data_IF_562489387553
#
_entry.id   IF_562489387553
#
_cell.length_a   1.000
_cell.length_b   1.000
_cell.length_c   1.000
_cell.angle_alpha   90.00
_cell.angle_beta   90.00
_cell.angle_gamma   90.00
#
_symmetry.space_group_name_H-M   'P 1'
#
loop_
_entity.id
_entity.type
_entity.pdbx_description
1 polymer ?
#
# COMPACT_ATOMS: atom_id res chain seq x y z
N UNK A 1 26.86 -1.89 -26.94
CA UNK A 1 25.98 -1.27 -26.64
C UNK A 1 24.71 -1.66 -25.97
N UNK A 2 23.94 -1.10 -25.27
CA UNK A 2 22.62 -1.06 -24.68
C UNK A 2 21.78 0.35 -25.10
N UNK A 3 20.96 1.00 -25.61
CA UNK A 3 20.68 2.23 -25.58
C UNK A 3 20.01 2.45 -24.39
N UNK A 4 19.78 3.74 -23.72
CA UNK A 4 19.26 4.51 -22.59
C UNK A 4 17.94 3.96 -22.70
N UNK A 5 18.09 3.55 -21.24
CA UNK A 5 16.54 3.44 -20.39
C UNK A 5 16.41 4.55 -20.01
N UNK A 6 15.23 5.16 -20.59
CA UNK A 6 14.47 5.57 -20.28
C UNK A 6 13.31 5.37 -19.39
N UNK A 7 13.17 4.56 -18.06
CA UNK A 7 12.09 4.08 -17.73
C UNK A 7 11.31 4.49 -16.74
N UNK A 8 11.31 5.99 -16.80
CA UNK A 8 10.98 6.80 -15.49
C UNK A 8 9.33 6.54 -15.09
N UNK A 9 8.78 6.78 -16.57
CA UNK A 9 7.00 6.82 -16.35
C UNK A 9 6.45 5.70 -17.01
N UNK A 10 7.05 5.27 -17.93
CA UNK A 10 6.22 4.27 -19.04
C UNK A 10 6.46 3.28 -18.16
N UNK A 11 7.63 2.45 -17.60
CA UNK A 11 7.89 1.56 -16.45
C UNK A 11 7.07 1.37 -15.57
N UNK A 12 7.01 2.76 -15.00
CA UNK A 12 5.99 2.61 -13.84
C UNK A 12 4.26 2.05 -13.85
N UNK A 13 3.91 2.86 -14.85
CA UNK A 13 2.85 2.86 -15.66
C UNK A 13 2.34 1.45 -15.72
N UNK A 14 3.13 0.42 -16.88
CA UNK A 14 3.36 -1.05 -16.81
C UNK A 14 3.33 -1.51 -15.93
N UNK A 15 4.12 -1.69 -14.87
CA UNK A 15 4.44 -2.37 -13.90
C UNK A 15 3.12 -2.31 -12.77
N UNK A 16 2.12 -1.31 -12.54
CA UNK A 16 1.16 -1.02 -12.00
C UNK A 16 -0.08 -1.60 -13.08
N UNK A 17 0.10 -1.79 -14.11
CA UNK A 17 -0.98 -2.59 -15.11
C UNK A 17 -1.02 -3.64 -14.74
N UNK A 18 0.21 -4.45 -14.44
CA UNK A 18 1.07 -5.26 -14.08
C UNK A 18 0.24 -5.97 -12.83
N UNK A 19 0.67 -5.34 -12.03
CA UNK A 19 0.17 -5.15 -10.42
C UNK A 19 -1.44 -5.66 -10.43
N UNK A 20 -2.33 -4.65 -11.09
CA UNK A 20 -3.40 -4.64 -11.53
C UNK A 20 -4.56 -5.51 -11.92
N UNK A 21 -3.44 -6.25 -12.75
CA UNK A 21 -4.39 -7.70 -13.03
C UNK A 21 -3.89 -9.04 -12.60
N UNK A 22 -2.69 -9.15 -11.75
CA UNK A 22 -2.21 -10.19 -10.92
C UNK A 22 -2.26 -10.56 -9.64
N UNK A 23 -2.56 -9.01 -8.92
CA UNK A 23 -2.64 -9.23 -7.21
C UNK A 23 -4.57 -8.43 -7.72
N UNK A 24 -4.89 -9.01 -5.96
CA UNK A 24 -6.20 -8.09 -5.69
C UNK A 24 -6.46 -6.40 -5.86
N UNK A 25 -6.85 -5.61 -5.61
CA UNK A 25 -6.38 -3.79 -5.48
C UNK A 25 -8.43 -3.83 -5.47
N UNK A 26 -8.58 -2.14 -4.53
CA UNK A 26 -9.92 -1.79 -4.10
C UNK A 26 -9.88 -0.43 -4.74
N UNK A 27 -10.55 -0.16 -5.07
CA UNK A 27 -11.62 1.17 -5.48
C UNK A 27 -12.87 1.79 -4.97
N UNK A 28 -12.79 2.78 -5.03
CA UNK A 28 -13.98 3.44 -4.15
C UNK A 28 -14.06 4.54 -5.81
N UNK A 29 -15.27 4.34 -6.27
CA UNK A 29 -15.67 5.19 -7.31
C UNK A 29 -16.85 6.40 -6.72
N UNK A 30 -16.64 7.52 -7.09
CA UNK A 30 -17.51 8.85 -7.28
C UNK A 30 -17.83 9.20 -8.44
N UNK A 31 -19.06 8.99 -8.87
CA UNK A 31 -19.46 9.90 -10.43
C UNK A 31 -18.70 8.95 -11.35
N UNK A 32 -18.36 7.67 -11.10
CA UNK A 32 -17.63 7.32 -12.68
C UNK A 32 -15.94 7.28 -12.44
N UNK A 33 -15.67 8.33 -11.59
CA UNK A 33 -14.15 8.34 -11.37
C UNK A 33 -13.34 8.34 -9.56
N UNK A 34 -12.17 7.19 -10.16
CA UNK A 34 -11.83 6.56 -8.34
C UNK A 34 -11.61 8.02 -7.53
N UNK A 35 -12.12 7.68 -6.44
CA UNK A 35 -11.64 8.84 -5.54
C UNK A 35 -10.88 7.99 -4.35
N UNK A 36 -10.74 6.68 -4.21
CA UNK A 36 -10.13 6.29 -3.15
C UNK A 36 -9.67 4.86 -4.01
N UNK A 37 -8.28 4.21 -2.98
CA UNK A 37 -8.02 3.22 -4.21
C UNK A 37 -6.89 2.56 -2.66
N UNK A 38 -6.36 1.26 -3.27
CA UNK A 38 -5.58 0.51 -2.42
C UNK A 38 -5.25 -0.50 -3.10
N UNK A 39 -3.92 -0.83 -3.77
CA UNK A 39 -2.92 -2.14 -4.10
C UNK A 39 -2.40 -3.45 -3.13
N UNK A 40 -2.28 -3.92 -3.75
CA UNK A 40 -0.85 -4.82 -3.40
C UNK A 40 0.49 -4.75 -4.55
N UNK A 41 1.24 -4.62 -3.46
CA UNK A 41 2.65 -4.58 -4.23
C UNK A 41 3.31 -5.70 -4.13
N UNK A 42 4.55 -6.24 -5.16
CA UNK A 42 5.20 -7.43 -5.50
C UNK A 42 5.57 -8.14 -4.42
N UNK A 43 5.89 -7.54 -3.47
CA UNK A 43 5.83 -8.39 -2.27
C UNK A 43 5.00 -8.73 -0.67
N UNK A 44 4.12 -8.90 -2.36
CA UNK A 44 2.59 -8.90 -1.45
C UNK A 44 2.18 -7.88 -0.29
N UNK A 45 2.51 -7.27 0.03
CA UNK A 45 2.19 -5.88 1.06
C UNK A 45 0.72 -5.14 0.46
N UNK A 46 0.15 -5.06 1.21
CA UNK A 46 -0.46 -3.35 1.24
C UNK A 46 0.37 -2.51 0.79
N UNK A 47 -0.29 -1.76 0.11
CA UNK A 47 0.63 -0.02 -0.56
C UNK A 47 -0.48 0.24 -1.66
N UNK A 48 -0.02 2.05 -1.65
CA UNK A 48 -0.34 2.71 -2.83
C UNK A 48 -1.94 3.25 -2.00
N UNK A 49 -2.13 3.02 -0.51
CA UNK A 49 -3.29 3.35 -0.22
C UNK A 49 -3.91 4.61 -0.19
N UNK A 50 -4.48 5.19 -1.05
CA UNK A 50 -4.97 6.97 -1.59
C UNK A 50 -6.04 7.47 -1.23
N UNK A 51 -6.67 8.41 -1.02
CA UNK A 51 -8.07 9.23 -1.05
C UNK A 51 -7.75 10.49 -1.17
N UNK A 52 -8.64 10.93 -2.41
CA UNK A 52 -8.51 12.21 -3.32
C UNK A 52 -8.70 13.17 -1.81
N UNK A 53 -8.32 14.56 -2.06
CA UNK A 53 -8.34 15.35 -0.65
C UNK A 53 -10.06 15.86 -0.36
N UNK A 54 -10.57 15.83 -1.12
CA UNK A 54 -11.59 16.39 -1.04
C UNK A 54 -12.42 15.08 -0.65
N UNK A 55 -12.24 14.28 -0.56
CA UNK A 55 -13.14 13.29 -0.19
C UNK A 55 -12.46 12.63 1.42
N UNK A 56 -11.10 12.78 1.48
CA UNK A 56 -10.83 12.96 3.05
C UNK A 56 -11.92 13.09 4.08
N UNK A 57 -11.53 11.81 5.61
CA UNK A 57 -12.37 12.44 6.67
C UNK A 57 -13.43 11.93 6.48
N UNK A 58 -13.71 11.12 5.48
CA UNK A 58 -15.24 10.41 5.40
C UNK A 58 -15.32 8.76 5.03
N UNK A 59 -13.95 8.28 5.94
CA UNK A 59 -13.74 6.84 6.18
C UNK A 59 -13.61 6.37 4.80
N UNK A 60 -13.49 6.63 3.51
CA UNK A 60 -13.09 5.95 2.37
C UNK A 60 -11.47 5.38 2.14
N UNK A 61 -10.85 5.36 2.54
CA UNK A 61 -9.46 4.85 3.49
C UNK A 61 -9.64 3.60 4.11
N UNK A 62 -10.33 3.52 5.04
CA UNK A 62 -10.74 2.42 5.69
C UNK A 62 -11.63 1.45 5.04
N UNK A 63 -12.79 1.94 4.42
CA UNK A 63 -13.25 1.20 3.22
C UNK A 63 -12.69 0.08 2.00
N UNK A 64 -11.46 1.35 1.73
CA UNK A 64 -10.94 0.33 0.66
C UNK A 64 -9.74 -0.19 0.89
N UNK A 65 -9.06 -0.31 2.08
CA UNK A 65 -7.84 -1.23 3.13
C UNK A 65 -8.89 -2.14 3.98
N UNK A 66 -9.95 -2.43 4.27
CA UNK A 66 -10.49 -3.37 4.77
C UNK A 66 -11.16 -3.96 3.66
N UNK A 67 -11.90 -4.03 2.56
CA UNK A 67 -12.13 -5.07 1.06
C UNK A 67 -10.90 -5.49 0.66
N UNK A 68 -9.86 -4.47 0.53
CA UNK A 68 -8.75 -5.35 0.23
C UNK A 68 -8.12 -6.19 1.02
N UNK A 69 -7.96 -5.98 2.41
CA UNK A 69 -7.62 -7.00 3.17
C UNK A 69 -8.61 -8.47 3.05
N UNK A 70 -9.56 -8.09 2.59
CA UNK A 70 -10.79 -9.20 3.06
C UNK A 70 -10.73 -10.36 0.98
N UNK A 71 -10.45 -9.56 0.35
CA UNK A 71 -9.48 -9.79 -1.00
C UNK A 71 -8.24 -10.94 -1.11
N UNK A 72 -7.53 -9.62 -0.29
CA UNK A 72 -6.49 -10.97 -0.17
C UNK A 72 -6.04 -12.06 1.01
N UNK A 73 -6.77 -12.28 1.55
CA UNK A 73 -7.41 -13.28 2.45
C UNK A 73 -7.90 -14.64 1.15
N UNK A 74 -8.78 -14.13 0.87
CA UNK A 74 -9.10 -14.67 -0.18
C UNK A 74 -8.66 -15.28 -1.69
N UNK A 75 -7.46 -14.83 -1.55
CA UNK A 75 -5.98 -14.70 -2.87
C UNK A 75 -5.40 -15.96 -2.43
N UNK A 76 -5.79 -16.00 -0.83
CA UNK A 76 -4.56 -16.80 -0.10
C UNK A 76 -2.93 -16.63 0.70
N UNK A 77 -2.90 -14.89 0.55
CA UNK A 77 -2.00 -14.04 1.27
C UNK A 77 -2.50 -13.64 2.52
N UNK A 78 -1.05 -13.81 3.32
CA UNK A 78 -1.38 -12.79 4.61
C UNK A 78 -1.10 -11.44 4.37
N UNK A 79 -2.01 -10.76 5.45
CA UNK A 79 -2.42 -9.11 5.32
C UNK A 79 -0.91 -8.56 5.59
N UNK A 80 -0.69 -7.82 5.27
CA UNK A 80 0.78 -7.00 5.87
C UNK A 80 0.98 -5.61 5.12
N UNK A 81 1.04 -4.76 6.25
CA UNK A 81 1.21 -3.45 5.86
C UNK A 81 2.55 -3.10 5.86
N UNK A 82 3.17 -2.12 5.76
CA UNK A 82 4.45 -1.38 5.88
C UNK A 82 3.82 0.59 6.38
N UNK A 83 3.56 0.60 7.11
CA UNK A 83 3.91 2.09 7.74
C UNK A 83 4.94 3.23 8.01
N UNK A 84 5.28 4.12 7.10
CA UNK A 84 5.89 5.20 7.46
C UNK A 84 6.51 5.52 9.11
N UNK A 85 7.69 5.66 9.49
CA UNK A 85 7.63 6.15 11.11
C UNK A 85 7.04 7.72 10.82
N UNK A 86 7.10 8.55 10.00
CA UNK A 86 6.95 9.82 10.29
C UNK A 86 5.60 9.92 10.15
N UNK A 87 4.39 9.29 9.59
CA UNK A 87 3.30 8.93 9.31
C UNK A 87 2.59 8.84 10.66
N UNK A 88 2.52 9.29 11.90
CA UNK A 88 2.18 9.18 12.91
C UNK A 88 0.90 9.25 13.14
N UNK A 89 0.05 9.97 12.18
CA UNK A 89 -1.27 10.04 12.16
C UNK A 89 -1.64 8.09 12.08
N UNK A 90 -1.43 7.77 10.76
CA UNK A 90 -1.35 6.36 10.21
C UNK A 90 -1.22 5.24 11.09
N UNK A 91 -0.21 5.39 12.26
CA UNK A 91 0.52 4.61 12.60
C UNK A 91 -0.60 4.40 14.33
N UNK A 92 -0.74 5.99 14.34
CA UNK A 92 -2.17 5.80 15.90
C UNK A 92 -3.24 5.76 15.03
N UNK A 93 -3.72 5.69 14.15
CA UNK A 93 -5.12 5.08 13.81
C UNK A 93 -5.15 3.65 13.35
N UNK A 94 -4.00 3.35 13.02
CA UNK A 94 -3.64 1.62 12.72
C UNK A 94 -3.65 0.80 14.26
N UNK A 95 -2.83 1.47 15.22
CA UNK A 95 -3.02 0.74 16.53
C UNK A 95 -4.22 0.73 17.75
N UNK A 96 -5.24 1.84 16.95
CA UNK A 96 -6.38 1.32 17.90
C UNK A 96 -7.36 0.73 16.70
N UNK A 97 -6.74 -0.16 16.37
CA UNK A 97 -8.20 -1.17 15.48
C UNK A 97 -7.92 -2.37 16.10
N UNK A 98 -9.00 -3.14 16.85
CA UNK A 98 -8.50 -4.62 16.96
C UNK A 98 -8.15 -6.10 15.94
N UNK A 99 -8.08 -5.41 14.75
CA UNK A 99 -7.58 -6.56 13.82
C UNK A 99 -5.90 -6.05 13.07
N UNK A 100 -5.73 -5.05 13.93
CA UNK A 100 -3.85 -4.72 13.24
C UNK A 100 -2.83 -5.17 14.68
N UNK A 101 -2.43 -6.00 14.34
CA UNK A 101 -1.34 -6.23 15.42
C UNK A 101 0.08 -6.02 14.52
N UNK A 102 1.14 -5.20 15.83
CA UNK A 102 2.58 -4.45 15.56
C UNK A 102 3.48 -6.13 14.96
N UNK A 103 3.54 -6.36 14.37
CA UNK A 103 5.26 -7.26 14.05
C UNK A 103 6.51 -6.51 15.03
N UNK A 104 6.84 -7.76 16.08
CA UNK A 104 7.77 -7.14 17.09
C UNK A 104 9.02 -8.14 16.99
N UNK A 105 9.74 -8.17 17.59
CA UNK A 105 11.14 -8.61 17.98
C UNK A 105 10.89 -9.08 19.47
N UNK A 106 11.17 -10.22 19.67
CA UNK A 106 11.52 -11.08 20.65
C UNK A 106 11.57 -10.26 22.19
N UNK A 107 12.19 -9.23 21.84
CA UNK A 107 12.36 -8.45 23.21
C UNK A 107 11.46 -7.30 22.94
N UNK A 108 10.50 -7.05 22.43
CA UNK A 108 9.08 -6.44 22.28
C UNK A 108 9.67 -5.23 21.55
N UNK A 109 10.82 -4.51 20.74
CA UNK A 109 10.78 -4.13 20.10
C UNK A 109 9.86 -3.95 18.35
N UNK A 110 9.54 -3.25 17.77
CA UNK A 110 9.44 -3.01 16.38
C UNK A 110 9.92 -3.39 15.44
N UNK A 111 9.34 -4.40 14.62
CA UNK A 111 10.09 -4.86 13.43
C UNK A 111 10.10 -3.78 12.23
N UNK A 112 11.31 -3.07 11.94
CA UNK A 112 11.77 -1.95 11.04
C UNK A 112 12.11 -2.67 9.89
N UNK A 113 11.53 -2.16 8.78
CA UNK A 113 12.30 -1.92 7.00
C UNK A 113 13.36 -1.16 6.98
N UNK A 114 14.29 -1.09 6.88
CA UNK A 114 15.50 -0.21 6.39
C UNK A 114 15.89 -0.45 5.49
N UNK A 115 16.23 0.98 4.23
CA UNK A 115 16.07 1.30 2.96
C UNK A 115 17.21 1.92 2.39
N UNK A 116 17.99 1.48 1.87
CA UNK A 116 19.38 1.65 1.14
C UNK A 116 19.87 2.38 0.20
N UNK A 117 19.90 3.78 -0.02
CA UNK A 117 19.98 4.67 -1.59
C UNK A 117 21.16 4.11 -1.90
N UNK A 118 21.43 3.92 -2.81
CA UNK A 118 23.16 3.86 -3.39
C UNK A 118 23.24 5.88 -4.42
N UNK A 119 23.94 6.39 -3.61
CA UNK A 119 24.58 7.75 -4.50
C UNK A 119 25.70 7.78 -5.03
N UNK A 120 25.43 7.86 -6.39
CA UNK A 120 26.65 7.57 -7.57
C UNK A 120 26.89 9.84 -7.26
N UNK A 121 28.43 10.04 -6.92
CA UNK A 121 28.42 10.90 -6.94
C UNK A 121 29.60 11.03 -8.20
#
# INVERSE_FOLDING_TARGET
MRPGIDTGEEGEEEETRFKLKAFPSSCVRYEGKPVAFEMVSQAGQLTALYVQEQHRGKGLGRIVELDLCQKVIRFGLYVIKCVELFNTSLLSSTSRLPYWTKVMHDDGSDFLNVFYKLEMK
#
